data_IF_296111091778
#
_entry.id   IF_296111091778
#
_cell.length_a   1.000
_cell.length_b   1.000
_cell.length_c   1.000
_cell.angle_alpha   90.00
_cell.angle_beta   90.00
_cell.angle_gamma   90.00
#
_symmetry.space_group_name_H-M   'P 1'
#
loop_
_entity.id
_entity.type
_entity.pdbx_description
1 polymer ?
#
# COMPACT_ATOMS: atom_id res chain seq x y z
N UNK A 1 -14.36 -10.89 -7.19
CA UNK A 1 -13.90 -10.30 -6.33
C UNK A 1 -14.17 -9.05 -5.38
N UNK A 2 -14.86 -9.18 -4.07
CA UNK A 2 -15.31 -8.07 -3.65
C UNK A 2 -13.52 -7.24 -3.72
N UNK A 3 -13.91 -5.75 -3.77
CA UNK A 3 -12.79 -4.53 -3.71
C UNK A 3 -12.56 -4.78 -2.08
N UNK A 4 -11.57 -5.22 -1.92
CA UNK A 4 -11.29 -4.54 0.02
C UNK A 4 -11.47 -3.30 0.34
N UNK A 5 -12.24 -3.04 1.40
CA UNK A 5 -12.40 -1.77 2.17
C UNK A 5 -11.43 -1.79 2.40
N UNK A 6 -11.35 0.05 2.21
CA UNK A 6 -10.75 0.94 3.48
C UNK A 6 -10.74 0.82 4.67
N UNK A 7 -9.77 0.60 5.52
CA UNK A 7 -9.83 0.52 7.02
C UNK A 7 -8.90 1.65 7.72
N UNK A 8 -8.38 2.35 7.35
CA UNK A 8 -7.47 3.62 7.50
C UNK A 8 -6.98 4.31 6.27
N UNK A 9 -7.05 6.11 6.44
CA UNK A 9 -6.97 6.89 6.00
C UNK A 9 -5.29 7.55 6.44
N UNK A 10 -4.22 7.55 5.75
CA UNK A 10 -3.14 7.52 5.87
C UNK A 10 -2.96 9.63 5.20
N UNK A 11 -2.33 10.21 6.33
CA UNK A 11 -2.41 11.61 5.33
C UNK A 11 -0.83 11.70 5.42
N UNK A 12 -0.16 12.46 4.61
CA UNK A 12 0.89 12.72 4.68
C UNK A 12 1.04 14.45 4.55
N UNK A 13 2.50 14.40 5.22
CA UNK A 13 2.87 15.91 5.21
C UNK A 13 2.35 17.21 3.57
N UNK A 14 2.16 17.88 3.79
CA UNK A 14 1.77 18.87 2.34
C UNK A 14 -0.03 18.03 2.02
N UNK A 15 -0.86 17.92 2.69
CA UNK A 15 -1.86 17.26 2.84
C UNK A 15 -2.33 16.03 1.25
N UNK A 16 -1.20 15.45 0.77
CA UNK A 16 -1.30 14.07 0.32
C UNK A 16 -1.99 13.11 0.87
N UNK A 17 -2.90 12.37 0.94
CA UNK A 17 -3.79 11.36 1.64
C UNK A 17 -3.47 9.68 0.80
N UNK A 18 -4.05 8.95 1.40
CA UNK A 18 -4.30 7.79 0.96
C UNK A 18 -5.13 6.92 1.73
N UNK A 19 -5.10 5.49 1.38
CA UNK A 19 -6.30 4.63 1.83
C UNK A 19 -5.39 3.56 2.12
N UNK A 20 -5.30 2.57 3.41
CA UNK A 20 -5.03 1.56 3.68
C UNK A 20 -6.14 -0.05 4.02
N UNK A 21 -6.26 -0.95 3.42
CA UNK A 21 -6.97 -1.85 3.47
C UNK A 21 -6.28 -2.40 5.28
N UNK A 22 -7.38 -3.06 5.55
CA UNK A 22 -7.78 -4.06 6.85
C UNK A 22 -6.46 -5.06 6.71
N UNK A 23 -6.60 -6.03 5.66
CA UNK A 23 -5.99 -6.91 5.68
C UNK A 23 -3.64 -5.90 5.27
N UNK A 24 -4.06 -5.42 4.80
CA UNK A 24 -2.70 -4.34 4.97
C UNK A 24 -2.22 -4.00 6.40
N UNK A 25 -3.52 -3.50 7.01
CA UNK A 25 -2.67 -2.73 8.45
C UNK A 25 -2.40 -3.91 9.60
N UNK A 26 -3.40 -5.00 9.00
CA UNK A 26 -3.34 -6.36 10.08
C UNK A 26 -1.52 -6.84 10.08
N UNK A 27 -1.07 -7.06 8.46
CA UNK A 27 -0.16 -7.37 8.10
C UNK A 27 1.49 -6.51 7.87
N UNK A 28 1.09 -5.47 8.21
CA UNK A 28 2.07 -4.34 9.00
C UNK A 28 2.33 -4.77 10.39
N UNK A 29 1.31 -4.73 11.31
CA UNK A 29 1.63 -5.21 12.28
C UNK A 29 2.13 -6.63 12.51
N UNK A 30 2.06 -7.45 11.83
CA UNK A 30 2.73 -8.94 11.78
C UNK A 30 3.90 -9.14 11.50
N UNK A 31 4.53 -7.76 11.22
CA UNK A 31 6.12 -7.63 10.30
C UNK A 31 6.17 -6.79 11.06
N UNK A 32 5.98 -6.32 12.63
CA UNK A 32 6.55 -5.32 13.33
C UNK A 32 6.29 -3.98 13.45
N UNK A 33 4.81 -3.77 13.19
CA UNK A 33 4.91 -2.08 13.51
C UNK A 33 5.12 -1.26 11.73
N UNK A 34 6.48 -1.55 11.30
CA UNK A 34 6.87 -0.46 10.72
C UNK A 34 6.65 -0.94 8.81
N UNK A 35 6.12 0.00 8.23
CA UNK A 35 6.36 -0.06 6.73
C UNK A 35 6.41 0.97 5.95
N UNK A 36 7.89 1.09 4.43
CA UNK A 36 8.19 1.88 4.18
C UNK A 36 8.06 1.85 2.60
N UNK A 37 7.46 2.39 2.26
CA UNK A 37 7.02 2.67 0.66
C UNK A 37 7.92 3.40 -0.37
N UNK A 38 8.59 3.25 -1.22
CA UNK A 38 9.41 3.89 -2.00
C UNK A 38 9.67 3.36 -3.72
N UNK A 39 10.04 4.15 -4.14
CA UNK A 39 10.19 4.26 -5.80
C UNK A 39 11.55 4.21 -6.16
N UNK A 40 11.76 2.95 -7.12
CA UNK A 40 13.48 3.31 -7.66
C UNK A 40 13.06 2.69 -8.72
N UNK A 41 14.25 2.56 -9.23
CA UNK A 41 14.53 2.22 -10.72
C UNK A 41 14.54 1.15 -10.83
N UNK A 42 13.87 0.43 -11.72
CA UNK A 42 13.50 -0.96 -12.42
C UNK A 42 11.42 -1.03 -12.30
N UNK A 43 11.72 -2.91 -12.43
CA UNK A 43 10.86 -3.48 -13.67
C UNK A 43 10.58 -3.38 -14.79
N UNK A 44 9.26 -3.84 -14.61
CA UNK A 44 8.25 -3.59 -16.74
C UNK A 44 8.05 -2.23 -16.88
N UNK A 45 8.13 -1.39 -16.01
CA UNK A 45 8.24 0.24 -16.10
C UNK A 45 9.31 0.59 -15.74
N UNK A 46 9.60 1.99 -16.02
CA UNK A 46 11.01 2.44 -15.63
C UNK A 46 11.44 2.84 -14.11
N UNK A 47 10.14 2.94 -13.57
CA UNK A 47 9.84 3.09 -11.62
C UNK A 47 9.04 1.59 -11.18
N UNK A 48 10.12 1.38 -10.17
CA UNK A 48 9.39 0.22 -9.57
C UNK A 48 8.61 0.68 -8.44
N UNK A 49 7.50 0.14 -7.79
CA UNK A 49 7.13 0.47 -6.04
C UNK A 49 7.86 -0.77 -5.06
N UNK A 50 8.54 -0.17 -4.43
CA UNK A 50 9.68 -1.40 -3.13
C UNK A 50 8.35 -0.64 -1.86
N UNK A 51 9.00 -2.09 -0.91
CA UNK A 51 8.80 -2.00 0.18
C UNK A 51 9.62 -2.62 0.98
N UNK A 52 9.75 -1.96 2.15
CA UNK A 52 11.14 -2.04 3.04
C UNK A 52 10.28 -2.17 4.60
N UNK A 53 11.06 -3.08 5.32
CA UNK A 53 10.50 -3.33 6.99
C UNK A 53 11.97 -1.73 7.57
N UNK A 54 12.58 -1.54 6.91
CA UNK A 54 13.53 -0.87 7.37
C UNK A 54 14.06 0.60 7.02
N UNK A 55 13.73 1.93 7.31
CA UNK A 55 13.66 3.13 7.13
C UNK A 55 15.03 3.03 6.61
N UNK A 56 14.32 4.27 5.13
CA UNK A 56 15.70 4.70 4.21
C UNK A 56 15.45 6.04 5.15
N UNK A 57 16.96 6.78 4.08
CA UNK A 57 17.25 7.99 4.21
C UNK A 57 16.27 9.09 4.00
N UNK A 58 15.07 9.71 4.65
CA UNK A 58 14.38 10.81 4.86
C UNK A 58 12.95 10.37 4.59
N UNK A 59 12.62 9.45 5.38
CA UNK A 59 11.15 9.12 5.54
C UNK A 59 9.92 10.27 5.65
N UNK A 60 8.99 10.17 4.74
CA UNK A 60 8.00 10.94 5.25
C UNK A 60 6.64 10.10 5.62
N UNK A 61 6.85 10.52 7.05
CA UNK A 61 5.72 9.91 7.71
C UNK A 61 4.17 9.99 7.27
N UNK A 62 3.34 9.19 7.90
CA UNK A 62 2.13 9.15 7.44
C UNK A 62 1.31 9.08 8.96
N UNK A 63 0.50 10.40 9.31
CA UNK A 63 -0.63 9.91 10.34
C UNK A 63 -2.10 8.97 9.89
N UNK A 64 -1.89 8.09 10.37
CA UNK A 64 -3.35 7.29 10.53
C UNK A 64 -4.60 7.60 11.07
N UNK A 65 -5.52 7.98 10.45
CA UNK A 65 -7.06 7.71 10.81
C UNK A 65 -7.56 6.58 10.41
N UNK A 66 -8.72 6.11 11.69
CA UNK A 66 -9.81 5.42 10.59
C UNK A 66 -10.83 5.73 9.78
N UNK A 67 -11.02 5.25 8.83
CA UNK A 67 -12.06 5.61 8.00
C UNK A 67 -13.38 5.08 8.70
N UNK A 68 -14.28 6.08 8.95
CA UNK A 68 -15.77 5.69 9.35
C UNK A 68 -16.39 4.59 8.14
N UNK A 69 -16.78 3.88 8.82
CA UNK A 69 -17.66 2.62 8.35
C UNK A 69 -18.84 3.56 8.22
N UNK A 70 -19.56 4.06 6.66
CA UNK A 70 -20.52 4.44 6.85
C UNK A 70 -21.08 3.22 6.12
N UNK A 71 -22.58 3.12 7.77
CA UNK A 71 -23.60 2.30 7.17
C UNK A 71 -24.74 2.44 6.55
N UNK A 72 -24.28 1.44 5.08
CA UNK A 72 -24.66 1.57 4.21
C UNK A 72 -25.95 0.51 4.28
N UNK A 73 -26.96 1.07 5.07
CA UNK A 73 -28.32 -0.24 4.79
C UNK A 73 -28.57 -1.19 5.84
N UNK A 74 -28.87 -1.11 6.94
CA UNK A 74 -30.04 -1.89 7.48
C UNK A 74 -30.17 -3.59 7.47
N UNK A 75 -29.10 -4.77 7.62
CA UNK A 75 -29.00 -5.50 7.90
C UNK A 75 -27.93 -5.86 8.64
N UNK A 76 -28.43 -6.29 10.31
CA UNK A 76 -27.29 -6.80 10.87
C UNK A 76 -27.44 -8.25 10.87
N UNK A 77 -26.55 -9.24 10.43
CA UNK A 77 -26.26 -10.40 10.71
C UNK A 77 -25.25 -10.24 12.07
N UNK A 78 -25.19 -10.65 13.19
CA UNK A 78 -23.77 -10.53 14.31
C UNK A 78 -23.68 -12.11 14.04
N UNK A 79 -22.94 -11.68 12.75
CA UNK A 79 -21.74 -12.98 13.08
C UNK A 79 -20.56 -12.31 14.02
N UNK A 80 -20.96 -13.27 15.03
CA UNK A 80 -19.72 -13.17 16.48
C UNK A 80 -18.21 -12.98 15.65
N UNK A 81 -17.45 -11.76 16.36
CA UNK A 81 -15.75 -11.81 16.16
C UNK A 81 -15.55 -10.82 15.07
N UNK A 82 -16.07 -8.88 15.50
CA UNK A 82 -15.99 -8.22 14.59
C UNK A 82 -15.68 -6.65 15.52
N UNK A 83 -15.34 -7.37 17.33
CA UNK A 83 -15.02 -6.36 17.85
C UNK A 83 -14.47 -6.55 18.63
N UNK A 84 -12.78 -7.25 18.27
CA UNK A 84 -11.71 -6.99 18.71
C UNK A 84 -10.81 -6.80 18.04
N UNK A 85 -10.65 -6.10 16.59
CA UNK A 85 -9.77 -6.15 15.97
C UNK A 85 -9.78 -4.22 16.01
N UNK A 86 -9.91 -3.40 16.97
CA UNK A 86 -8.80 -2.26 16.70
C UNK A 86 -7.66 -2.38 16.78
N UNK A 87 -7.20 -2.37 15.56
CA UNK A 87 -5.57 -1.89 15.28
C UNK A 87 -5.52 -1.02 16.01
N UNK A 88 -4.54 -1.45 16.89
CA UNK A 88 -4.07 0.35 17.62
C UNK A 88 -3.16 0.31 16.73
N UNK A 89 -3.53 1.52 15.53
CA UNK A 89 -3.09 2.64 14.81
C UNK A 89 -1.52 3.47 15.58
N UNK A 90 -1.39 3.33 16.96
CA UNK A 90 -0.44 3.93 17.31
C UNK A 90 1.03 2.86 17.14
N UNK A 91 0.54 2.13 16.89
CA UNK A 91 1.34 1.15 16.97
C UNK A 91 1.95 1.01 15.58
N UNK A 92 1.67 1.77 14.75
CA UNK A 92 1.92 0.95 12.83
C UNK A 92 2.53 3.24 12.61
N UNK A 93 4.16 2.58 12.12
CA UNK A 93 4.77 3.75 11.28
C UNK A 93 4.78 3.30 10.10
N UNK A 94 3.95 3.87 9.34
CA UNK A 94 3.65 4.14 7.82
C UNK A 94 4.19 5.27 7.23
N UNK A 95 5.55 5.05 6.34
CA UNK A 95 6.05 5.68 6.06
C UNK A 95 6.60 5.98 4.60
N UNK A 96 6.56 7.14 3.90
CA UNK A 96 6.50 6.97 2.06
C UNK A 96 7.94 7.72 2.01
N UNK A 97 8.43 7.69 0.35
CA UNK A 97 9.87 8.21 -0.21
C UNK A 97 9.26 9.36 -0.26
N UNK A 98 9.76 10.76 -0.55
CA UNK A 98 9.18 12.17 -0.80
C UNK A 98 8.90 12.05 -2.12
N UNK A 99 9.32 11.90 -3.05
CA UNK A 99 8.82 11.56 -4.62
C UNK A 99 8.31 10.45 -4.77
N UNK A 100 7.88 9.62 -4.04
CA UNK A 100 6.49 9.32 -3.98
C UNK A 100 5.26 9.71 -3.69
N UNK A 101 5.44 10.25 -2.76
CA UNK A 101 4.27 10.92 -2.09
C UNK A 101 2.61 12.03 -2.42
N UNK A 102 3.67 12.45 -3.86
CA UNK A 102 2.50 12.94 -4.72
C UNK A 102 1.58 12.07 -5.56
N UNK A 103 2.71 10.55 -5.62
CA UNK A 103 2.18 9.97 -6.92
C UNK A 103 1.12 9.28 -6.46
N UNK A 104 1.33 8.62 -4.98
CA UNK A 104 -0.04 7.74 -3.99
C UNK A 104 -1.50 8.60 -3.52
N UNK A 105 -1.27 10.15 -3.86
CA UNK A 105 -2.56 10.86 -3.58
C UNK A 105 -3.90 10.30 -4.15
N UNK A 106 -4.61 9.57 -3.71
CA UNK A 106 -5.76 8.99 -3.20
C UNK A 106 -5.64 7.92 -3.72
N UNK A 107 -4.54 7.20 -3.93
CA UNK A 107 -4.17 5.75 -4.23
C UNK A 107 -4.72 4.99 -2.39
N UNK A 108 -4.93 3.36 -2.90
CA UNK A 108 -4.90 1.79 -2.21
C UNK A 108 -3.59 1.42 -2.12
N UNK A 109 -3.21 1.27 -0.86
CA UNK A 109 -2.53 0.30 -0.65
C UNK A 109 -3.47 -1.03 0.38
N UNK A 110 -2.33 -2.16 -0.07
CA UNK A 110 -3.51 -3.19 -0.23
C UNK A 110 -2.36 -4.39 0.04
N UNK A 111 -2.32 -5.59 1.09
CA UNK A 111 -1.80 -6.65 0.82
C UNK A 111 -2.68 -7.63 0.85
N UNK A 112 -2.03 -9.11 0.19
CA UNK A 112 -3.11 -9.86 -0.68
C UNK A 112 -2.07 -10.97 -1.16
N UNK A 113 -3.00 -11.87 -1.77
CA UNK A 113 -2.57 -12.39 -2.66
C UNK A 113 -2.74 -12.16 -4.29
N UNK A 114 -1.97 -11.82 -4.64
CA UNK A 114 -1.66 -10.96 -6.46
C UNK A 114 -0.37 -11.65 -7.10
N UNK A 115 -0.54 -12.78 -7.91
CA UNK A 115 -0.50 -13.81 -9.16
C UNK A 115 0.24 -14.86 -8.30
N UNK A 116 -0.07 -15.12 -7.24
CA UNK A 116 0.22 -16.38 -6.45
C UNK A 116 1.51 -16.23 -5.58
N UNK A 117 1.28 -14.90 -5.32
CA UNK A 117 2.37 -14.21 -4.33
C UNK A 117 2.14 -13.54 -3.34
N UNK A 118 2.35 -13.21 -2.09
CA UNK A 118 1.55 -12.33 -0.85
C UNK A 118 2.05 -11.44 -0.58
N UNK A 119 1.31 -10.50 -1.05
CA UNK A 119 2.51 -8.95 -1.35
C UNK A 119 1.83 -7.72 -0.64
N UNK A 120 2.30 -6.46 -0.40
CA UNK A 120 1.63 -5.37 -0.59
C UNK A 120 1.71 -5.27 -2.15
N UNK A 121 0.80 -4.00 -2.16
CA UNK A 121 0.43 -3.56 -3.20
C UNK A 121 0.24 -1.93 -3.41
N UNK A 122 0.25 -1.17 -4.49
CA UNK A 122 -0.62 -0.07 -4.60
C UNK A 122 -2.21 -0.40 -5.56
N UNK A 123 -3.23 -1.07 -4.70
CA UNK A 123 -4.44 -1.14 -5.54
C UNK A 123 -5.22 0.06 -6.78
N UNK A 124 -4.36 0.97 -6.16
CA UNK A 124 -5.03 2.14 -6.93
C UNK A 124 -3.77 3.39 -6.64
N UNK A 125 -3.86 4.05 -7.99
CA UNK A 125 -2.42 5.46 -8.00
C UNK A 125 -3.12 6.48 -8.64
N UNK A 126 -4.61 7.41 -8.26
CA UNK A 126 -5.20 7.89 -9.47
C UNK A 126 -4.28 9.26 -10.03
N UNK A 127 -3.30 9.52 -8.95
CA UNK A 127 -1.96 11.00 -9.19
C UNK A 127 -1.08 10.24 -10.14
N UNK A 128 -0.89 9.02 -10.24
CA UNK A 128 -0.10 8.30 -11.26
C UNK A 128 -0.09 8.50 -12.45
N UNK A 129 0.67 9.12 -12.84
CA UNK A 129 0.65 9.41 -14.44
C UNK A 129 0.66 8.39 -15.53
N UNK A 130 0.47 7.92 -16.38
CA UNK A 130 0.80 6.91 -17.05
C UNK A 130 0.51 5.64 -17.15
N UNK A 131 0.15 4.40 -18.08
CA UNK A 131 -0.49 3.49 -17.82
C UNK A 131 0.63 2.49 -16.81
N UNK A 132 -0.39 1.77 -15.72
CA UNK A 132 0.05 0.85 -14.72
C UNK A 132 0.48 -0.48 -15.39
N UNK A 133 1.69 -1.18 -14.82
CA UNK A 133 1.71 -2.29 -14.84
C UNK A 133 0.69 -3.54 -14.73
N UNK A 134 0.68 -4.26 -14.92
CA UNK A 134 -0.50 -5.68 -14.43
C UNK A 134 -0.16 -6.24 -13.10
N UNK A 135 1.24 -5.89 -12.84
CA UNK A 135 2.19 -6.35 -11.85
C UNK A 135 1.81 -5.36 -10.41
N UNK A 136 1.14 -4.51 -10.67
CA UNK A 136 0.58 -3.24 -9.98
C UNK A 136 2.17 -2.43 -9.18
N UNK A 137 3.40 -2.74 -9.39
CA UNK A 137 4.50 -2.70 -8.74
C UNK A 137 5.39 -1.87 -9.82
N UNK A 138 4.70 -1.19 -10.51
CA UNK A 138 5.79 -0.30 -11.36
C UNK A 138 4.69 0.69 -12.33
N UNK A 139 5.73 1.91 -12.41
CA UNK A 139 4.70 2.71 -13.07
C UNK A 139 6.11 3.80 -13.97
N UNK A 140 5.52 4.69 -14.64
CA UNK A 140 5.58 5.46 -15.41
C UNK A 140 6.30 4.62 -16.82
N UNK A 141 6.88 5.44 -18.18
CA UNK A 141 7.16 4.74 -18.80
C UNK A 141 7.78 3.46 -19.34
N UNK A 142 7.14 2.51 -19.94
CA UNK A 142 6.97 0.68 -20.16
C UNK A 142 9.17 0.84 -20.03
N UNK A 143 10.07 -0.12 -19.56
CA UNK A 143 11.36 0.10 -19.43
C UNK A 143 11.83 -0.46 -20.90
N UNK A 144 10.88 -1.12 -21.40
CA UNK A 144 11.79 -1.95 -22.80
C UNK A 144 10.77 -3.26 -22.86
N UNK A 145 11.17 -4.05 -24.17
CA UNK A 145 10.53 -5.34 -24.62
C UNK A 145 10.85 -6.57 -23.37
N UNK A 146 12.29 -6.13 -22.82
CA UNK A 146 12.53 -7.42 -22.11
C UNK A 146 13.19 -6.74 -20.89
N UNK A 147 11.89 -5.46 -20.32
CA UNK A 147 12.32 -5.32 -19.24
C UNK A 147 11.66 -6.27 -17.91
N UNK A 148 12.40 -7.49 -17.18
CA UNK A 148 11.62 -8.09 -16.18
C UNK A 148 10.67 -7.33 -15.47
N UNK A 149 9.60 -8.20 -14.96
CA UNK A 149 8.54 -7.73 -14.22
C UNK A 149 9.24 -7.54 -12.59
N UNK A 150 8.86 -6.99 -12.03
CA UNK A 150 8.92 -6.92 -10.46
C UNK A 150 8.47 -8.31 -9.51
N UNK A 151 7.47 -8.77 -10.09
CA UNK A 151 6.99 -10.24 -9.85
C UNK A 151 7.75 -11.17 -10.08
N UNK A 152 8.64 -10.85 -11.26
CA UNK A 152 9.26 -12.22 -11.72
C UNK A 152 10.39 -12.29 -11.38
N UNK A 153 10.93 -11.75 -10.29
CA UNK A 153 11.91 -11.30 -9.42
C UNK A 153 11.70 -11.46 -7.90
N UNK A 154 10.09 -11.87 -7.83
CA UNK A 154 9.69 -12.31 -6.79
C UNK A 154 10.17 -11.73 -5.62
N UNK A 155 10.47 -9.98 -5.65
CA UNK A 155 10.25 -9.10 -4.52
C UNK A 155 9.15 -8.96 -3.79
N UNK A 156 8.95 -9.12 -2.62
CA UNK A 156 7.49 -9.34 -1.72
C UNK A 156 7.74 -7.67 -0.57
N UNK A 157 8.90 -8.39 -0.02
CA UNK A 157 9.39 -7.21 1.16
C UNK A 157 10.88 -7.40 0.99
N UNK A 158 11.61 -5.97 1.57
CA UNK A 158 12.64 -6.22 1.70
C UNK A 158 13.27 -5.43 2.97
N UNK A 159 14.25 -6.10 3.66
CA UNK A 159 14.78 -5.51 4.75
C UNK A 159 16.19 -4.69 4.49
N UNK A 160 15.98 -4.40 3.37
CA UNK A 160 18.01 -3.50 2.95
C UNK A 160 17.63 -2.01 3.46
#
# INVERSE_FOLDING_TARGET
MPRPFPAAQATLPRGYTFEVTADALEMIGVFGGTLHCYQGPGGCRSQGLYFSLVLPRKPVFSALSPVPETEADGQRIPTSSAADQRHDFSAINLSVSSDLAPKIHGGVLDFGDYNNIQRFIWLTMPAAKGPRCTCRRSIAAPAGKRSPCLDDQRLGLSNL
#
